data_IF_834113934632
#
_entry.id   IF_834113934632
#
_cell.length_a   1.000
_cell.length_b   1.000
_cell.length_c   1.000
_cell.angle_alpha   90.00
_cell.angle_beta   90.00
_cell.angle_gamma   90.00
#
_symmetry.space_group_name_H-M   'P 1'
#
loop_
_entity.id
_entity.type
_entity.pdbx_description
1 polymer ?
#
# COMPACT_ATOMS: atom_id res chain seq x y z
N UNK A 1 -13.41 -16.70 6.15
CA UNK A 1 -12.51 -16.21 5.05
C UNK A 1 -11.03 -15.19 5.50
N UNK A 2 -10.12 -16.14 4.66
CA UNK A 2 -8.51 -14.68 4.96
C UNK A 2 -8.44 -14.72 3.09
N UNK A 3 -7.88 -13.36 3.40
CA UNK A 3 -7.43 -12.74 2.34
C UNK A 3 -5.91 -12.46 2.34
N UNK A 4 -4.91 -13.04 1.32
CA UNK A 4 -3.93 -12.43 1.24
C UNK A 4 -3.89 -11.19 0.51
N UNK A 5 -3.40 -9.95 1.19
CA UNK A 5 -3.03 -8.92 0.55
C UNK A 5 -1.41 -8.16 0.14
N UNK A 6 -1.51 -7.92 -0.97
CA UNK A 6 0.23 -7.27 -1.40
C UNK A 6 -0.27 -5.67 -1.85
N UNK A 7 1.43 -5.06 -1.73
CA UNK A 7 1.17 -3.93 -1.88
C UNK A 7 3.12 -3.50 -2.17
N UNK A 8 2.91 -3.30 -3.21
CA UNK A 8 4.02 -3.09 -3.64
C UNK A 8 4.60 -1.66 -4.97
N UNK A 9 3.13 -0.68 -4.67
CA UNK A 9 2.58 0.48 -6.13
C UNK A 9 3.33 1.70 -5.34
N UNK A 10 4.40 1.72 -4.72
CA UNK A 10 5.33 3.06 -4.67
C UNK A 10 7.13 2.49 -4.61
N UNK A 11 7.58 2.49 -2.87
CA UNK A 11 9.01 2.30 -1.97
C UNK A 11 8.55 1.49 -1.05
N UNK A 12 7.44 0.75 -0.68
CA UNK A 12 7.48 -0.47 0.38
C UNK A 12 6.39 -1.29 -0.10
N UNK A 13 7.27 -2.60 0.12
CA UNK A 13 6.65 -3.68 -0.26
C UNK A 13 6.42 -4.52 1.02
N UNK A 14 5.06 -5.04 0.87
CA UNK A 14 3.93 -5.21 2.12
C UNK A 14 3.06 -6.29 1.60
N UNK A 15 3.12 -7.74 2.66
CA UNK A 15 2.22 -8.52 2.53
C UNK A 15 1.00 -8.45 3.87
N UNK A 16 0.26 -8.43 3.87
CA UNK A 16 -0.86 -8.92 4.98
C UNK A 16 -1.46 -9.98 5.04
N UNK A 17 -2.21 -10.58 5.81
CA UNK A 17 -3.12 -11.95 5.59
C UNK A 17 -4.58 -11.27 6.83
N UNK A 18 -5.69 -11.05 6.29
CA UNK A 18 -6.66 -10.46 6.89
C UNK A 18 -7.78 -11.46 6.98
N UNK A 19 -8.86 -11.59 7.87
CA UNK A 19 -9.65 -11.93 8.01
C UNK A 19 -11.23 -11.46 7.64
N UNK A 20 -12.41 -12.13 7.57
CA UNK A 20 -14.19 -10.97 7.47
C UNK A 20 -14.18 -10.76 8.67
N UNK A 21 -13.56 -10.90 10.09
CA UNK A 21 -13.82 -10.08 11.55
C UNK A 21 -12.79 -8.90 11.21
N UNK A 22 -12.23 -8.30 10.30
CA UNK A 22 -11.39 -7.55 10.08
C UNK A 22 -9.86 -7.59 11.28
N UNK A 23 -9.61 -9.27 11.44
CA UNK A 23 -8.47 -9.33 12.02
C UNK A 23 -7.51 -9.19 11.10
N UNK A 24 -6.37 -8.80 11.54
CA UNK A 24 -4.50 -9.44 10.61
C UNK A 24 -4.12 -9.91 11.59
N UNK A 25 -3.94 -11.12 10.85
CA UNK A 25 -3.68 -12.45 11.44
C UNK A 25 -2.14 -12.78 11.14
N UNK A 26 -1.22 -11.35 10.29
CA UNK A 26 0.05 -11.80 9.92
C UNK A 26 0.30 -10.29 9.29
N UNK A 27 1.38 -9.86 9.07
CA UNK A 27 1.71 -9.21 8.19
C UNK A 27 3.17 -8.79 8.31
N UNK A 28 3.53 -8.31 7.42
CA UNK A 28 4.93 -7.92 6.88
C UNK A 28 5.43 -6.67 5.93
N UNK A 29 6.48 -5.75 6.37
CA UNK A 29 6.59 -4.46 5.40
C UNK A 29 7.99 -4.69 5.84
N UNK A 30 8.57 -4.08 4.54
CA UNK A 30 9.79 -3.12 4.44
C UNK A 30 9.97 -2.51 3.34
N UNK A 31 10.27 -1.06 3.70
CA UNK A 31 10.44 0.25 3.57
C UNK A 31 12.22 0.57 2.32
N UNK A 32 12.07 0.74 1.79
CA UNK A 32 13.36 0.95 0.77
C UNK A 32 13.96 2.13 1.36
N UNK A 33 14.93 1.93 1.79
CA UNK A 33 16.20 2.90 2.33
C UNK A 33 16.59 3.60 1.51
N UNK A 34 17.12 2.52 0.14
CA UNK A 34 18.22 3.20 -0.83
C UNK A 34 17.77 4.25 -1.74
N UNK A 35 16.66 4.66 -1.40
CA UNK A 35 16.29 6.25 -1.77
C UNK A 35 16.60 7.16 -1.81
N UNK A 36 17.34 7.03 -0.31
CA UNK A 36 17.50 8.48 0.43
C UNK A 36 18.88 8.69 -0.07
N UNK A 37 19.85 7.89 -0.47
CA UNK A 37 20.57 8.54 -1.52
C UNK A 37 20.14 9.51 -2.43
N UNK A 38 19.46 9.36 -3.59
CA UNK A 38 19.60 10.27 -4.80
C UNK A 38 17.98 11.06 -4.09
N UNK A 39 17.77 11.33 -2.94
CA UNK A 39 16.81 12.61 -2.32
C UNK A 39 15.42 12.46 -3.22
N UNK A 40 15.41 11.04 -2.91
CA UNK A 40 13.68 10.69 -3.44
C UNK A 40 13.58 9.22 -4.15
N UNK A 41 12.12 8.55 -4.46
CA UNK A 41 12.12 7.88 -4.93
C UNK A 41 12.59 7.15 -5.95
N UNK A 42 13.28 6.36 -6.89
CA UNK A 42 13.66 6.28 -8.02
C UNK A 42 12.82 4.86 -8.63
N UNK A 43 11.75 5.16 -9.79
CA UNK A 43 11.11 4.01 -9.86
C UNK A 43 11.63 2.78 -9.89
N UNK A 44 12.84 2.90 -10.95
CA UNK A 44 13.90 1.63 -11.34
C UNK A 44 14.04 1.00 -10.81
N UNK A 45 14.77 1.39 -9.27
CA UNK A 45 15.37 1.01 -8.33
C UNK A 45 14.29 -0.03 -7.20
N UNK A 46 12.82 1.32 -7.39
CA UNK A 46 11.93 0.59 -6.24
C UNK A 46 11.50 -1.07 -6.88
N UNK A 47 11.34 -1.48 -8.53
CA UNK A 47 10.58 -1.60 -8.93
C UNK A 47 11.71 -3.11 -8.64
N UNK A 48 12.92 -3.31 -8.37
CA UNK A 48 14.39 -3.89 -8.28
C UNK A 48 14.00 -4.59 -6.84
N UNK A 49 14.29 -3.49 -6.22
CA UNK A 49 13.93 -3.89 -4.67
C UNK A 49 12.78 -4.89 -4.43
N UNK A 50 11.55 -4.52 -4.83
CA UNK A 50 10.32 -5.53 -4.46
C UNK A 50 10.68 -7.13 -5.27
N UNK A 51 11.15 -7.19 -6.48
CA UNK A 51 11.49 -8.04 -7.02
C UNK A 51 12.17 -9.04 -6.03
N UNK A 52 13.44 -8.33 -5.41
CA UNK A 52 14.31 -9.37 -4.55
C UNK A 52 13.74 -9.29 -2.94
N UNK A 53 13.01 -8.99 -2.80
CA UNK A 53 12.67 -9.16 -1.45
C UNK A 53 10.86 -9.49 -0.96
N UNK A 54 9.90 -9.37 -2.24
CA UNK A 54 8.46 -9.92 -2.55
C UNK A 54 8.21 -11.04 -1.59
N UNK A 55 9.41 -12.15 -1.72
CA UNK A 55 9.19 -13.72 -1.45
C UNK A 55 9.33 -13.42 0.28
N UNK A 56 10.34 -12.98 0.37
CA UNK A 56 11.03 -13.08 1.85
C UNK A 56 9.78 -12.27 2.79
N UNK A 57 9.15 -11.43 2.10
CA UNK A 57 7.87 -10.62 3.03
C UNK A 57 6.79 -11.51 3.23
N UNK A 58 6.47 -12.45 1.92
CA UNK A 58 5.60 -13.07 1.93
C UNK A 58 5.53 -14.48 2.83
N UNK A 59 7.03 -15.12 3.56
CA UNK A 59 7.55 -15.96 3.92
C UNK A 59 7.39 -15.08 5.48
N UNK A 60 7.87 -13.72 5.94
CA UNK A 60 7.22 -13.34 7.22
C UNK A 60 6.11 -13.02 7.55
N UNK A 61 5.09 -12.63 6.51
CA UNK A 61 4.07 -12.12 6.82
C UNK A 61 2.99 -13.75 7.17
N UNK A 62 3.30 -15.15 7.12
CA UNK A 62 2.79 -15.82 7.67
C UNK A 62 3.82 -16.93 8.80
N UNK A 63 5.17 -16.29 9.18
CA UNK A 63 6.29 -17.08 9.96
C UNK A 63 5.32 -17.40 11.11
N UNK A 64 4.22 -16.47 11.98
CA UNK A 64 3.88 -16.12 13.08
C UNK A 64 2.18 -16.86 13.26
N UNK A 65 1.87 -16.75 12.18
CA UNK A 65 0.42 -17.02 12.03
C UNK A 65 0.14 -18.81 12.62
N UNK A 66 0.79 -19.47 12.01
CA UNK A 66 0.69 -21.13 11.22
C UNK A 66 -0.24 -21.39 10.33
N UNK A 67 -0.44 -20.71 9.66
CA UNK A 67 -1.45 -20.72 8.54
C UNK A 67 -0.16 -21.02 7.57
N UNK A 68 -0.56 -21.27 6.18
CA UNK A 68 0.31 -21.78 4.68
C UNK A 68 -0.61 -21.05 3.80
N UNK A 69 -0.14 -20.76 2.42
CA UNK A 69 -0.75 -20.56 1.14
C UNK A 69 -1.84 -20.92 1.42
N UNK A 70 -2.53 -22.39 1.31
CA UNK A 70 -3.46 -23.26 1.37
C UNK A 70 -4.40 -23.02 2.20
N UNK A 71 -4.50 -22.27 3.21
CA UNK A 71 -5.59 -21.81 3.84
C UNK A 71 -6.24 -20.58 3.50
N UNK A 72 -5.61 -19.66 2.82
CA UNK A 72 -5.88 -18.84 2.22
C UNK A 72 -7.20 -18.43 1.11
N UNK A 73 -8.16 -17.86 1.05
CA UNK A 73 -9.70 -18.01 0.36
C UNK A 73 -8.83 -17.10 -0.78
N UNK A 74 -8.53 -15.94 -0.99
CA UNK A 74 -8.42 -15.47 -1.87
C UNK A 74 -6.60 -14.16 -2.00
N UNK A 75 -6.40 -13.82 -3.61
CA UNK A 75 -5.46 -12.82 -2.87
C UNK A 75 -5.34 -11.68 -4.25
N UNK A 76 -5.41 -10.69 -2.64
CA UNK A 76 -5.82 -9.31 -3.51
C UNK A 76 -4.29 -8.67 -3.86
N UNK A 77 -3.79 -7.49 -4.70
CA UNK A 77 -3.02 -6.62 -4.73
C UNK A 77 -3.20 -5.18 -5.17
N UNK A 78 -2.59 -4.00 -4.76
CA UNK A 78 -2.81 -2.89 -5.25
C UNK A 78 -2.33 -3.07 -6.82
N UNK A 79 -2.99 -2.19 -7.24
CA UNK A 79 -3.36 -2.70 -9.01
C UNK A 79 -3.02 -1.15 -9.54
N UNK A 80 -2.95 -0.64 -8.61
CA UNK A 80 -2.91 1.18 -8.89
C UNK A 80 -3.91 1.80 -8.39
N UNK A 81 -3.53 3.32 -8.49
CA UNK A 81 -2.29 4.31 -9.33
C UNK A 81 -0.70 3.36 -8.21
N UNK A 82 -0.02 4.44 -9.00
CA UNK A 82 1.82 3.88 -8.40
C UNK A 82 2.50 3.84 -9.46
N UNK A 83 3.84 3.71 -8.63
CA UNK A 83 4.82 3.27 -9.65
C UNK A 83 4.75 1.96 -11.02
N UNK A 84 4.61 2.29 -12.41
CA UNK A 84 4.13 1.27 -12.97
C UNK A 84 5.19 -0.19 -12.63
N UNK A 85 6.69 0.03 -12.49
CA UNK A 85 6.87 -1.36 -12.49
C UNK A 85 6.78 -1.98 -10.91
N UNK A 86 6.64 -0.81 -9.76
CA UNK A 86 6.04 -1.54 -8.46
C UNK A 86 5.30 -2.29 -8.33
N UNK A 87 4.45 -1.60 -9.34
CA UNK A 87 2.56 -2.16 -9.31
C UNK A 87 2.41 -3.17 -10.44
N UNK A 88 3.17 -3.62 -11.13
CA UNK A 88 3.59 -5.03 -11.84
C UNK A 88 4.07 -6.08 -10.90
N UNK A 89 5.00 -5.83 -10.27
CA UNK A 89 5.84 -7.17 -9.49
C UNK A 89 4.30 -7.58 -8.42
N UNK A 90 3.48 -6.58 -7.89
CA UNK A 90 2.97 -7.41 -6.64
C UNK A 90 1.57 -7.91 -7.64
N UNK A 91 1.46 -7.05 -8.58
CA UNK A 91 0.07 -7.54 -8.89
C UNK A 91 0.39 -9.75 -9.84
N UNK A 92 1.67 -9.28 -10.52
CA UNK A 92 1.71 -10.92 -11.07
C UNK A 92 2.42 -11.49 -10.19
N UNK A 93 2.77 -11.26 -8.66
CA UNK A 93 3.10 -12.51 -7.81
C UNK A 93 1.49 -12.93 -7.22
N UNK A 94 0.77 -11.41 -7.19
CA UNK A 94 -0.63 -11.95 -6.71
C UNK A 94 -0.96 -12.78 -7.95
N UNK A 95 -1.48 -12.51 -8.95
CA UNK A 95 -1.71 -13.24 -10.31
C UNK A 95 -1.21 -14.75 -10.33
N UNK A 96 0.23 -14.91 -9.83
CA UNK A 96 0.80 -16.47 -9.56
C UNK A 96 0.22 -17.02 -8.85
N UNK A 97 0.18 -16.76 -7.72
CA UNK A 97 -0.45 -17.28 -6.67
C UNK A 97 -1.43 -17.62 -6.91
N UNK A 98 -2.69 -16.66 -7.09
CA UNK A 98 -4.03 -17.31 -7.31
C UNK A 98 -4.71 -18.04 -8.74
N UNK A 99 -3.43 -18.67 -9.36
CA UNK A 99 -3.28 -19.50 -10.39
C UNK A 99 -3.09 -20.80 -9.67
N UNK A 100 -2.13 -20.35 -9.16
CA UNK A 100 -0.91 -21.96 -8.25
C UNK A 100 -2.27 -22.48 -7.59
N UNK A 101 -2.95 -21.70 -6.67
CA UNK A 101 -3.59 -21.87 -5.90
C UNK A 101 -4.91 -22.54 -6.31
N UNK A 102 -5.56 -21.72 -7.39
CA UNK A 102 -6.71 -21.94 -7.69
C UNK A 102 -7.74 -21.43 -6.82
N UNK A 103 -7.63 -20.22 -6.40
CA UNK A 103 -8.21 -19.24 -6.16
C UNK A 103 -8.67 -17.69 -6.44
N UNK A 104 -9.42 -17.23 -6.47
CA UNK A 104 -9.85 -15.78 -6.56
C UNK A 104 -8.69 -14.44 -6.76
N UNK A 105 -8.42 -13.97 -7.68
CA UNK A 105 -7.39 -12.76 -6.85
C UNK A 105 -8.42 -11.61 -7.38
N UNK A 106 -8.07 -10.60 -7.04
CA UNK A 106 -8.82 -9.26 -6.55
C UNK A 106 -7.77 -8.41 -6.92
N UNK A 107 -8.13 -7.22 -7.28
CA UNK A 107 -7.29 -5.72 -8.04
C UNK A 107 -8.26 -4.76 -7.39
N UNK A 108 -7.23 -4.47 -5.99
CA UNK A 108 -7.49 -3.30 -5.63
C UNK A 108 -6.78 -1.95 -5.79
N UNK A 109 -7.90 -0.75 -6.06
CA UNK A 109 -7.38 0.37 -6.13
C UNK A 109 -6.44 1.36 -4.79
N UNK A 110 -5.34 1.57 -5.05
CA UNK A 110 -4.30 1.91 -3.80
C UNK A 110 -4.91 3.24 -2.74
N UNK A 111 -5.71 3.99 -3.51
CA UNK A 111 -6.20 4.96 -3.05
C UNK A 111 -7.56 4.07 -2.22
N UNK A 112 -8.25 3.61 -2.76
CA UNK A 112 -9.13 2.60 -2.10
C UNK A 112 -9.00 1.91 -0.92
N UNK A 113 -7.71 1.73 -0.76
CA UNK A 113 -7.16 0.80 0.05
C UNK A 113 -6.75 1.85 1.52
N UNK A 114 -6.04 2.82 1.22
CA UNK A 114 -6.75 3.78 2.26
C UNK A 114 -7.29 4.14 2.49
N UNK A 115 -8.86 4.47 1.55
CA UNK A 115 -9.89 4.87 1.99
C UNK A 115 -10.79 4.21 3.06
N UNK A 116 -10.58 2.83 3.13
CA UNK A 116 -10.77 2.02 3.84
C UNK A 116 -10.13 1.32 5.26
N UNK A 117 -8.62 1.29 5.23
CA UNK A 117 -7.85 1.11 6.00
C UNK A 117 -8.36 1.61 7.39
N UNK A 118 -8.91 2.88 7.74
CA UNK A 118 -9.77 3.19 9.01
C UNK A 118 -10.54 2.05 9.33
N UNK A 119 -11.39 1.34 8.22
CA UNK A 119 -12.18 0.52 9.20
C UNK A 119 -11.74 -0.89 9.54
N UNK A 120 -10.36 -1.04 9.38
CA UNK A 120 -9.85 -2.01 10.09
C UNK A 120 -9.61 -1.27 11.79
N UNK A 121 -9.16 -0.55 11.49
CA UNK A 121 -8.59 -0.20 12.80
C UNK A 121 -9.08 0.44 14.12
N UNK A 122 -10.44 1.02 13.28
CA UNK A 122 -11.80 1.58 13.91
C UNK A 122 -12.99 1.38 13.67
N UNK A 123 -14.03 1.19 14.67
CA UNK A 123 -15.66 0.67 13.98
C UNK A 123 -15.93 2.14 13.21
N UNK A 124 -15.35 2.55 11.60
CA UNK A 124 -15.89 3.77 11.18
C UNK A 124 -16.85 2.73 10.44
N UNK A 125 -18.33 3.60 10.18
CA UNK A 125 -19.54 2.79 9.83
C UNK A 125 -19.63 3.56 8.42
N UNK A 126 -19.97 3.40 7.57
CA UNK A 126 -20.19 4.43 6.33
C UNK A 126 -22.07 4.95 6.56
N UNK A 127 -21.81 6.24 5.94
CA UNK A 127 -20.98 7.13 5.36
C UNK A 127 -19.83 7.26 6.08
N UNK A 128 -18.73 7.77 5.51
CA UNK A 128 -17.75 8.51 6.38
C UNK A 128 -16.70 9.84 6.04
N UNK A 129 -16.66 10.99 6.16
CA UNK A 129 -15.48 11.96 5.18
C UNK A 129 -14.15 11.16 5.98
N UNK A 130 -13.19 11.38 4.88
CA UNK A 130 -12.30 10.70 4.63
C UNK A 130 -11.28 11.86 4.13
N UNK A 131 -10.03 12.37 4.51
CA UNK A 131 -8.75 13.09 4.83
C UNK A 131 -7.61 12.39 3.98
N UNK A 132 -7.77 12.43 3.11
CA UNK A 132 -6.71 11.37 2.14
C UNK A 132 -5.72 12.42 2.44
N UNK A 133 -4.41 11.56 2.60
CA UNK A 133 -3.26 12.67 2.96
C UNK A 133 -2.07 11.89 2.75
N UNK A 134 -0.91 11.77 1.88
CA UNK A 134 0.09 11.33 1.47
C UNK A 134 0.88 11.61 0.75
N UNK A 135 2.32 11.12 -0.03
CA UNK A 135 3.12 11.79 -0.43
C UNK A 135 3.13 12.46 -1.95
N UNK A 136 1.84 11.27 -2.78
CA UNK A 136 1.30 11.78 -4.12
C UNK A 136 -0.06 12.21 -4.04
N UNK A 137 -0.65 12.17 -2.86
CA UNK A 137 -2.05 12.32 -3.26
C UNK A 137 -2.34 12.90 -1.51
N UNK A 138 -3.73 14.36 -1.82
CA UNK A 138 -3.93 15.04 -0.96
C UNK A 138 -5.59 15.27 -1.81
N UNK A 139 -6.92 14.88 -0.86
CA UNK A 139 -7.76 14.46 -1.46
C UNK A 139 -9.01 14.96 -0.06
N UNK A 140 -10.21 15.16 -0.43
CA UNK A 140 -11.55 15.23 0.52
C UNK A 140 -12.39 14.23 -0.28
N UNK A 141 -12.57 13.18 0.30
CA UNK A 141 -13.96 12.34 -0.21
C UNK A 141 -14.82 12.19 1.22
N UNK A 142 -16.17 12.04 0.42
CA UNK A 142 -17.48 10.86 0.85
C UNK A 142 -16.97 9.58 0.82
N UNK A 143 -16.89 8.91 1.57
CA UNK A 143 -16.82 6.80 1.56
C UNK A 143 -18.05 6.69 1.86
N UNK A 144 -18.98 6.38 0.82
CA UNK A 144 -20.02 5.85 1.22
C UNK A 144 -20.52 4.46 1.02
N UNK A 145 -19.63 3.49 0.67
CA UNK A 145 -19.32 2.32 0.57
C UNK A 145 -18.05 1.65 -0.30
N UNK A 146 -18.04 0.59 -0.11
CA UNK A 146 -16.98 0.43 -1.10
C UNK A 146 -17.21 0.36 -2.35
N UNK A 147 -16.26 1.12 -2.88
CA UNK A 147 -16.33 1.26 -4.25
C UNK A 147 -17.42 2.36 -4.94
N UNK A 148 -17.81 3.13 -3.46
CA UNK A 148 -18.78 4.53 -3.74
C UNK A 148 -17.94 5.62 -3.19
N UNK A 149 -17.78 6.31 -3.75
CA UNK A 149 -16.45 7.47 -3.96
C UNK A 149 -16.78 8.61 -4.00
N UNK A 150 -17.43 9.77 -3.16
CA UNK A 150 -17.40 11.30 -4.03
C UNK A 150 -16.36 12.39 -3.41
N UNK A 151 -15.54 13.07 -4.46
CA UNK A 151 -14.47 13.44 -3.92
C UNK A 151 -14.84 14.99 -4.05
N UNK A 152 -15.23 15.38 -2.88
CA UNK A 152 -15.59 17.09 -2.85
C UNK A 152 -14.02 17.82 -2.80
N UNK A 153 -12.88 17.30 -2.89
CA UNK A 153 -11.75 18.56 -3.01
C UNK A 153 -10.42 17.25 -3.47
N UNK A 154 -9.38 18.18 -3.84
CA UNK A 154 -8.49 17.84 -4.35
C UNK A 154 -7.05 18.61 -4.30
N UNK A 155 -6.10 18.46 -3.82
CA UNK A 155 -4.61 19.27 -4.32
C UNK A 155 -4.67 19.85 -5.64
N UNK A 156 -4.44 21.17 -5.82
CA UNK A 156 -4.32 21.63 -6.95
C UNK A 156 -3.00 21.84 -7.51
N UNK A 157 -2.10 21.63 -6.91
CA UNK A 157 -0.67 21.81 -7.54
C UNK A 157 0.35 20.31 -6.16
N UNK A 158 0.78 21.01 -5.29
CA UNK A 158 1.66 19.84 -4.86
C UNK A 158 0.37 18.56 -3.79
N UNK A 159 1.08 17.79 -3.20
CA UNK A 159 0.21 16.98 -2.13
C UNK A 159 1.49 17.45 -1.20
N UNK A 160 0.71 17.14 -0.07
CA UNK A 160 1.57 17.54 1.72
C UNK A 160 2.55 17.35 1.50
N UNK A 161 2.63 15.53 1.31
CA UNK A 161 3.78 15.00 1.40
C UNK A 161 5.20 15.59 0.69
N UNK A 162 4.42 15.49 -0.65
CA UNK A 162 5.72 16.50 -1.86
C UNK A 162 5.90 17.70 -1.20
N UNK A 163 5.22 18.73 -1.11
CA UNK A 163 5.70 19.69 -0.33
C UNK A 163 6.33 20.13 0.92
N UNK A 164 6.24 18.88 1.79
CA UNK A 164 7.12 19.00 2.44
C UNK A 164 8.26 18.10 2.41
N UNK A 165 8.65 17.18 1.51
CA UNK A 165 9.61 16.82 0.76
C UNK A 165 10.47 17.73 -0.33
N UNK A 166 9.79 19.13 -1.25
CA UNK A 166 10.40 20.47 -1.38
C UNK A 166 10.96 21.45 -0.31
N UNK A 167 10.27 21.29 0.71
CA UNK A 167 10.26 22.70 1.90
C UNK A 167 12.00 21.80 2.22
N UNK A 168 12.28 20.20 2.63
CA UNK A 168 13.37 19.71 3.42
C UNK A 168 14.08 20.24 2.09
N UNK A 169 14.90 19.69 0.48
CA UNK A 169 15.41 19.97 0.10
C UNK A 169 16.00 21.65 -0.35
N UNK A 170 15.23 22.55 -0.16
CA UNK A 170 15.52 23.71 -0.09
C UNK A 170 16.01 24.27 1.23
N UNK A 171 15.78 23.72 2.53
CA UNK A 171 16.32 24.13 3.53
C UNK A 171 17.86 23.27 3.67
N UNK A 172 18.29 22.65 2.74
CA UNK A 172 19.49 22.23 2.29
C UNK A 172 19.33 20.82 3.33
N UNK A 173 20.77 19.58 3.48
CA UNK A 173 20.55 18.52 4.15
C UNK A 173 20.01 18.19 5.24
N UNK A 174 19.03 19.05 5.87
CA UNK A 174 17.69 18.50 6.98
C UNK A 174 18.01 17.14 6.60
N UNK A 175 17.76 15.99 7.56
CA UNK A 175 17.82 14.39 6.89
C UNK A 175 16.13 14.74 6.42
N UNK A 176 16.09 14.31 5.16
CA UNK A 176 14.83 13.78 4.35
C UNK A 176 13.92 13.00 5.10
N UNK A 177 14.44 12.42 5.66
CA UNK A 177 14.07 11.29 6.49
C UNK A 177 13.36 11.46 7.58
N UNK A 178 13.20 13.14 7.89
CA UNK A 178 11.97 14.09 9.44
C UNK A 178 11.07 14.36 8.94
N UNK A 179 11.37 14.80 7.47
CA UNK A 179 9.80 15.32 6.77
C UNK A 179 9.48 14.59 5.69
N UNK A 180 9.58 13.63 5.50
CA UNK A 180 8.63 12.20 4.70
C UNK A 180 7.32 12.24 5.23
N UNK A 181 6.44 12.65 4.34
CA UNK A 181 4.78 12.30 4.95
C UNK A 181 4.80 10.70 4.89
N UNK A 182 4.32 9.97 6.07
CA UNK A 182 4.32 8.63 5.97
C UNK A 182 3.39 8.45 5.48
N UNK A 183 2.79 7.39 4.72
CA UNK A 183 1.55 7.34 3.78
C UNK A 183 1.28 6.19 4.57
N UNK A 184 0.25 6.66 6.01
CA UNK A 184 -0.96 6.14 6.76
C UNK A 184 -1.74 5.89 6.42
#
# INVERSE_FOLDING_TARGET
MIVLGIESSCDETAAALVNDKKEILGEALLSQEEHKAFGGVVPEIAARSHLDHIDGILEQCFAKTGLTLKDIDAVAAASGPGLIGGVVVGVMTAKALSVALDKPFVAVNHLEGHALAARISNDVTFPYLLLLVSGGHCQILVVKDVGQYERLGTTIDDAVGEAFDKVAKMLGPVSYTHLRAHET
#
